data_IF_951897327772
#
_entry.id   IF_951897327772
#
_cell.length_a   1.000
_cell.length_b   1.000
_cell.length_c   1.000
_cell.angle_alpha   90.00
_cell.angle_beta   90.00
_cell.angle_gamma   90.00
#
_symmetry.space_group_name_H-M   'P 1'
#
loop_
_entity.id
_entity.type
_entity.pdbx_description
1 polymer ?
#
# COMPACT_ATOMS: atom_id res chain seq x y z
N UNK A 1 1.92 21.53 -7.74
CA UNK A 1 2.31 20.49 -8.17
C UNK A 1 1.29 20.27 -9.50
N UNK A 2 1.42 20.07 -10.66
CA UNK A 2 0.32 19.18 -11.52
C UNK A 2 -0.23 17.72 -11.22
N UNK A 3 -1.37 17.10 -10.80
CA UNK A 3 -1.49 16.01 -11.01
C UNK A 3 -1.09 14.91 -11.85
N UNK A 4 -0.65 15.18 -13.03
CA UNK A 4 0.28 14.49 -13.76
C UNK A 4 1.56 14.27 -13.44
N UNK A 5 1.99 15.57 -13.17
CA UNK A 5 3.47 15.22 -12.13
C UNK A 5 3.40 14.90 -10.77
N UNK A 6 2.33 14.57 -10.24
CA UNK A 6 2.42 13.89 -8.84
C UNK A 6 1.73 12.51 -8.65
N UNK A 7 1.34 12.47 -9.85
CA UNK A 7 0.60 11.01 -9.97
C UNK A 7 2.07 10.34 -10.24
N UNK A 8 3.17 10.85 -10.74
CA UNK A 8 4.91 10.05 -11.49
C UNK A 8 4.99 9.69 -10.14
N UNK A 9 5.32 11.37 -9.54
CA UNK A 9 6.27 11.30 -8.13
C UNK A 9 5.61 9.98 -6.94
N UNK A 10 4.13 9.90 -7.13
CA UNK A 10 3.69 9.04 -6.12
C UNK A 10 3.99 7.63 -6.82
N UNK A 11 3.99 7.43 -7.99
CA UNK A 11 4.61 5.80 -8.59
C UNK A 11 5.95 5.28 -8.52
N UNK A 12 6.98 6.88 -8.74
CA UNK A 12 8.17 6.83 -8.19
C UNK A 12 8.88 6.23 -6.39
N UNK A 13 8.08 6.91 -5.55
CA UNK A 13 8.48 6.67 -4.46
C UNK A 13 7.45 5.39 -4.38
N UNK A 14 6.43 4.77 -4.57
CA UNK A 14 5.85 3.11 -4.67
C UNK A 14 6.38 2.53 -5.27
N UNK A 15 7.51 2.44 -6.01
CA UNK A 15 8.59 1.34 -6.63
C UNK A 15 9.70 1.38 -5.83
N UNK A 16 10.10 2.63 -4.93
CA UNK A 16 10.91 2.38 -4.22
C UNK A 16 10.67 1.72 -2.90
N UNK A 17 9.76 2.11 -2.24
CA UNK A 17 8.90 1.34 -1.20
C UNK A 17 8.49 -0.20 -1.14
N UNK A 18 8.13 -0.46 -2.65
CA UNK A 18 8.45 -1.96 -2.94
C UNK A 18 9.94 -2.41 -3.06
N UNK A 19 10.79 -2.21 -3.54
CA UNK A 19 12.17 -2.13 -3.30
C UNK A 19 12.57 -2.43 -1.99
N UNK A 20 12.13 -1.26 -0.98
CA UNK A 20 12.66 -1.60 -0.02
C UNK A 20 11.91 -2.61 0.76
N UNK A 21 10.61 -3.05 0.59
CA UNK A 21 9.84 -3.82 1.32
C UNK A 21 10.46 -5.10 1.17
N UNK A 22 10.44 -5.51 -0.35
CA UNK A 22 10.17 -6.97 -0.62
C UNK A 22 11.60 -7.21 -0.98
N UNK A 23 12.64 -6.29 -1.32
CA UNK A 23 13.88 -7.01 -1.53
C UNK A 23 14.92 -6.30 -0.59
N UNK A 24 14.74 -5.33 0.37
CA UNK A 24 15.55 -5.19 1.28
C UNK A 24 15.41 -5.54 2.87
N UNK A 25 14.06 -5.41 3.27
CA UNK A 25 13.14 -5.39 4.43
C UNK A 25 11.87 -6.22 4.87
N UNK A 26 12.28 -7.19 3.67
CA UNK A 26 11.24 -8.54 3.55
C UNK A 26 10.38 -8.84 5.06
N UNK A 27 11.06 -9.30 5.94
CA UNK A 27 10.99 -9.50 7.59
C UNK A 27 10.07 -8.48 8.55
N UNK A 28 10.19 -7.67 7.49
CA UNK A 28 9.90 -5.92 8.74
C UNK A 28 8.58 -5.61 8.41
N UNK A 29 7.72 -5.73 10.01
CA UNK A 29 6.68 -4.89 9.98
C UNK A 29 6.30 -4.12 9.74
N UNK A 30 7.51 -3.09 10.34
CA UNK A 30 7.19 -1.07 10.41
C UNK A 30 7.51 -1.00 8.57
N UNK A 31 8.36 -1.71 8.09
CA UNK A 31 8.18 -1.28 6.04
C UNK A 31 6.84 -1.90 5.52
N UNK A 32 6.27 -3.16 5.70
CA UNK A 32 5.45 -3.37 5.40
C UNK A 32 3.84 -2.32 5.83
N UNK A 33 3.66 -1.98 6.65
CA UNK A 33 2.94 -0.95 7.27
C UNK A 33 2.78 0.09 6.28
N UNK A 34 4.12 0.87 6.42
CA UNK A 34 4.99 2.11 5.30
C UNK A 34 4.39 1.95 4.28
N UNK A 35 4.77 0.58 3.43
CA UNK A 35 4.49 0.47 1.92
C UNK A 35 2.48 0.23 1.95
N UNK A 36 1.95 -0.36 2.49
CA UNK A 36 0.14 -0.87 2.24
C UNK A 36 -0.11 0.60 2.87
N UNK A 37 0.24 1.73 3.59
CA UNK A 37 -0.62 2.83 3.84
C UNK A 37 -0.30 3.83 2.75
N UNK A 38 1.21 3.92 2.53
CA UNK A 38 1.60 4.78 1.39
C UNK A 38 0.75 4.32 0.04
N UNK A 39 1.02 3.24 -0.22
CA UNK A 39 0.10 2.13 -1.43
C UNK A 39 -1.24 2.36 -1.67
N UNK A 40 -1.86 2.12 -0.55
CA UNK A 40 -3.35 3.20 -0.01
C UNK A 40 -4.03 4.33 -0.26
N UNK A 41 -3.10 5.15 0.14
CA UNK A 41 -2.99 6.91 0.05
C UNK A 41 -2.89 7.29 -1.31
N UNK A 42 -1.58 6.53 -1.83
CA UNK A 42 -1.40 7.11 -3.66
C UNK A 42 -2.60 6.11 -4.12
N UNK A 43 -2.78 5.22 -4.01
CA UNK A 43 -4.30 4.99 -4.94
C UNK A 43 -5.40 5.69 -4.25
N UNK A 44 -5.81 6.27 -3.41
CA UNK A 44 -6.58 7.29 -3.37
C UNK A 44 -6.62 8.84 -3.56
N UNK A 45 -5.62 9.11 -3.74
CA UNK A 45 -5.14 10.32 -4.47
C UNK A 45 -5.18 10.20 -5.77
N UNK A 46 -5.34 8.77 -6.58
CA UNK A 46 -4.94 8.70 -8.18
C UNK A 46 -7.06 8.87 -8.53
N UNK A 47 -7.70 8.08 -7.14
CA UNK A 47 -9.23 8.04 -7.92
C UNK A 47 -9.49 9.39 -7.70
N UNK A 48 -9.74 9.93 -6.38
CA UNK A 48 -9.87 11.21 -6.57
C UNK A 48 -10.07 12.38 -7.22
N UNK A 49 -8.57 12.17 -7.66
CA UNK A 49 -8.46 13.41 -8.68
C UNK A 49 -8.71 12.93 -10.78
N UNK A 50 -8.94 11.58 -10.80
CA UNK A 50 -9.35 11.14 -11.80
C UNK A 50 -10.81 11.53 -12.50
N UNK A 51 -11.35 11.86 -13.34
CA UNK A 51 -12.42 12.06 -14.38
C UNK A 51 -13.71 10.82 -14.00
N UNK A 52 -13.02 10.36 -13.12
CA UNK A 52 -14.15 8.92 -13.42
C UNK A 52 -15.47 9.59 -12.55
N UNK A 53 -16.47 8.69 -12.59
CA UNK A 53 -18.31 9.22 -11.85
C UNK A 53 -17.84 8.99 -10.73
N UNK A 54 -18.33 9.86 -9.52
CA UNK A 54 -18.35 9.26 -7.77
C UNK A 54 -18.50 8.35 -7.24
N UNK A 55 -19.96 7.62 -8.20
CA UNK A 55 -20.54 6.27 -8.21
C UNK A 55 -18.69 5.38 -8.06
N UNK A 56 -18.01 5.10 -9.64
CA UNK A 56 -17.42 4.36 -9.70
C UNK A 56 -15.91 4.88 -8.46
N UNK A 57 -15.62 6.22 -8.02
CA UNK A 57 -14.67 6.41 -7.52
C UNK A 57 -14.90 5.73 -6.28
N UNK A 58 -16.39 5.94 -5.71
CA UNK A 58 -17.05 5.41 -4.47
C UNK A 58 -16.61 3.97 -4.19
N UNK A 59 -17.13 2.72 -5.43
CA UNK A 59 -16.86 1.69 -5.43
C UNK A 59 -15.55 0.80 -5.52
N UNK A 60 -14.46 1.79 -6.24
CA UNK A 60 -12.81 1.59 -6.63
C UNK A 60 -12.57 1.64 -5.11
N UNK A 61 -12.69 2.88 -4.41
CA UNK A 61 -12.01 3.07 -2.56
C UNK A 61 -12.53 2.09 -1.93
N UNK A 62 -13.78 1.41 -2.08
CA UNK A 62 -14.60 0.85 -1.06
C UNK A 62 -13.95 -1.01 -1.74
N UNK A 63 -13.50 -0.92 -3.08
CA UNK A 63 -12.37 -2.54 -3.09
C UNK A 63 -11.40 -2.14 -2.18
N UNK A 64 -10.54 -1.40 -3.07
CA UNK A 64 -9.53 -0.60 -2.57
C UNK A 64 -8.78 -1.05 -0.88
N UNK A 65 -10.32 -0.77 -0.31
CA UNK A 65 -10.18 -0.40 1.32
C UNK A 65 -10.12 -1.60 1.83
N UNK A 66 -11.49 -2.84 1.80
CA UNK A 66 -11.34 -3.88 1.52
C UNK A 66 -10.03 -4.70 1.04
N UNK A 67 -8.98 -4.75 -0.01
CA UNK A 67 -8.10 -5.13 -0.14
C UNK A 67 -6.77 -4.89 0.60
N UNK A 68 -6.54 -3.61 1.05
CA UNK A 68 -5.85 -3.25 2.11
C UNK A 68 -5.95 -3.91 3.04
N UNK A 69 -6.92 -3.92 3.91
CA UNK A 69 -7.02 -4.59 4.97
C UNK A 69 -6.86 -5.67 5.17
N UNK A 70 -6.80 -6.86 4.19
CA UNK A 70 -6.67 -8.05 3.72
C UNK A 70 -5.20 -8.23 3.76
N UNK A 71 -4.36 -7.66 3.35
CA UNK A 71 -2.89 -7.54 2.77
C UNK A 71 -2.19 -6.91 4.20
N UNK A 72 -3.03 -5.76 5.33
CA UNK A 72 -2.11 -5.84 5.95
C UNK A 72 -2.80 -6.29 7.28
N UNK A 73 -3.17 -7.20 7.56
CA UNK A 73 -3.88 -8.17 8.81
C UNK A 73 -2.79 -9.77 8.10
N UNK A 74 -2.83 -9.68 6.71
CA UNK A 74 -2.07 -10.90 6.33
C UNK A 74 -0.46 -10.69 6.53
N UNK A 75 0.38 -9.66 6.50
CA UNK A 75 1.15 -9.10 6.80
C UNK A 75 1.55 -9.21 8.50
N UNK A 76 0.86 -8.52 9.34
CA UNK A 76 0.98 -8.65 11.15
C UNK A 76 0.77 -10.28 11.17
N UNK A 77 -0.19 -11.01 10.45
CA UNK A 77 0.06 -12.65 10.50
C UNK A 77 1.41 -13.35 10.45
N UNK A 78 2.14 -12.78 9.41
CA UNK A 78 3.06 -13.61 8.64
C UNK A 78 4.31 -13.18 9.71
N UNK A 79 4.31 -12.06 10.25
CA UNK A 79 5.06 -11.30 11.17
C UNK A 79 5.49 -11.98 12.92
N UNK A 80 4.02 -12.03 12.81
CA UNK A 80 3.39 -12.87 13.96
C UNK A 80 4.01 -14.65 13.90
N UNK A 81 4.22 -14.77 12.80
CA UNK A 81 4.46 -16.46 12.45
C UNK A 81 6.30 -16.38 12.70
N UNK A 82 7.10 -15.52 12.17
CA UNK A 82 8.01 -15.86 11.79
C UNK A 82 8.63 -15.22 12.84
N UNK A 83 7.69 -14.89 14.31
CA UNK A 83 8.70 -14.30 15.18
C UNK A 83 8.51 -15.45 16.24
N UNK A 84 7.66 -16.31 16.27
CA UNK A 84 7.24 -17.55 16.87
C UNK A 84 8.39 -18.57 16.27
N UNK A 85 8.53 -18.36 14.71
CA UNK A 85 9.75 -19.50 14.84
C UNK A 85 10.71 -19.39 15.10
N UNK A 86 11.55 -18.12 15.01
CA UNK A 86 12.45 -17.73 15.57
C UNK A 86 13.08 -17.97 16.69
N UNK A 87 12.66 -17.95 17.73
CA UNK A 87 12.16 -17.94 19.39
C UNK A 87 12.60 -19.14 19.68
N UNK A 88 12.29 -20.55 18.51
CA UNK A 88 12.51 -21.88 18.91
C UNK A 88 14.40 -22.13 17.70
#
# INVERSE_FOLDING_TARGET
MDFETTKWVLLGIGVLLFFIKFMVKKDSLLWGLIFYIYAFSAIAYYVYNNDWSDIWKLLFLLVASIAFWQFLFKEIGQFKRNRVRSNL
#
